data_IF_217423820909
#
_entry.id   IF_217423820909
#
_cell.length_a   1.000
_cell.length_b   1.000
_cell.length_c   1.000
_cell.angle_alpha   90.00
_cell.angle_beta   90.00
_cell.angle_gamma   90.00
#
_symmetry.space_group_name_H-M   'P 1'
#
loop_
_entity.id
_entity.type
_entity.pdbx_description
1 polymer ?
#
# COMPACT_ATOMS: atom_id res chain seq x y z
N UNK A 1 -38.71 8.51 4.19
CA UNK A 1 -37.90 8.16 3.38
C UNK A 1 -37.99 6.77 2.59
N UNK A 2 -38.02 6.80 1.55
CA UNK A 2 -38.44 5.36 0.85
C UNK A 2 -36.93 5.06 0.67
N UNK A 3 -36.07 4.73 1.28
CA UNK A 3 -34.86 3.91 0.56
C UNK A 3 -34.87 2.71 -0.11
N UNK A 4 -34.68 2.76 -1.45
CA UNK A 4 -34.48 1.73 -2.11
C UNK A 4 -33.87 0.53 -1.66
N UNK A 5 -34.25 -1.01 -1.36
CA UNK A 5 -33.52 -1.92 -0.93
C UNK A 5 -32.01 -2.17 -1.28
N UNK A 6 -31.80 -2.10 -2.50
CA UNK A 6 -30.34 -2.19 -3.30
C UNK A 6 -29.12 -0.62 -2.90
N UNK A 7 -29.69 0.17 -2.41
CA UNK A 7 -29.65 1.41 -1.96
C UNK A 7 -28.63 0.83 -0.46
N UNK A 8 -29.92 0.55 0.53
CA UNK A 8 -29.49 -0.25 1.74
C UNK A 8 -28.48 -1.11 1.53
N UNK A 9 -28.45 -2.00 0.53
CA UNK A 9 -27.37 -3.23 0.40
C UNK A 9 -26.22 -2.58 0.00
N UNK A 10 -26.21 -1.97 -0.82
CA UNK A 10 -24.92 -0.98 -0.83
C UNK A 10 -23.93 -0.01 0.07
N UNK A 11 -24.58 0.54 0.94
CA UNK A 11 -24.23 1.10 2.30
C UNK A 11 -23.80 0.26 3.06
N UNK A 12 -24.48 -0.87 2.94
CA UNK A 12 -23.88 -1.81 3.93
C UNK A 12 -22.33 -2.83 3.22
N UNK A 13 -22.57 -2.62 2.06
CA UNK A 13 -21.24 -3.34 0.97
C UNK A 13 -20.32 -2.58 1.29
N UNK A 14 -20.13 -0.65 1.55
CA UNK A 14 -19.43 0.60 1.57
C UNK A 14 -18.92 0.39 3.14
N UNK A 15 -19.70 -0.05 3.73
CA UNK A 15 -18.89 -0.13 5.27
C UNK A 15 -18.04 -1.31 5.45
N UNK A 16 -18.65 -2.62 5.14
CA UNK A 16 -17.55 -3.50 5.12
C UNK A 16 -16.55 -3.59 4.60
N UNK A 17 -16.00 -2.75 3.16
CA UNK A 17 -14.85 -2.59 2.67
C UNK A 17 -14.24 -1.63 3.42
N UNK A 18 -14.67 -0.67 3.98
CA UNK A 18 -13.78 0.27 5.25
C UNK A 18 -13.40 -0.39 6.27
N UNK A 19 -14.19 -1.46 6.98
CA UNK A 19 -13.94 -2.60 7.97
C UNK A 19 -12.52 -3.18 7.21
N UNK A 20 -12.50 -4.03 6.18
CA UNK A 20 -11.84 -5.02 5.48
C UNK A 20 -10.56 -3.93 5.33
N UNK A 21 -10.63 -3.18 4.84
CA UNK A 21 -9.55 -1.76 4.35
C UNK A 21 -8.61 -1.43 6.11
N UNK A 22 -9.08 -0.82 7.39
CA UNK A 22 -8.58 -1.13 8.11
C UNK A 22 -8.27 -2.35 9.29
N UNK A 23 -9.06 -3.51 8.79
CA UNK A 23 -8.47 -4.83 8.83
C UNK A 23 -7.08 -4.78 8.53
N UNK A 24 -6.69 -4.66 7.14
CA UNK A 24 -5.70 -4.90 6.64
C UNK A 24 -4.46 -4.24 6.97
N UNK A 25 -4.70 -2.83 7.12
CA UNK A 25 -3.77 -1.49 7.90
C UNK A 25 -3.22 -2.30 9.32
N UNK A 26 -4.14 -2.43 10.23
CA UNK A 26 -3.81 -3.27 11.13
C UNK A 26 -2.71 -4.55 11.54
N UNK A 27 -3.25 -5.08 10.82
CA UNK A 27 -2.46 -6.06 10.40
C UNK A 27 -1.39 -6.69 9.29
N UNK A 28 -1.38 -5.58 8.78
CA UNK A 28 0.06 -5.32 7.92
C UNK A 28 1.21 -4.34 8.23
N UNK A 29 0.58 -3.40 8.75
CA UNK A 29 1.31 -2.25 9.10
C UNK A 29 1.91 -2.30 10.03
N UNK A 30 1.96 -3.67 11.25
CA UNK A 30 2.08 -3.52 12.48
C UNK A 30 2.26 -2.47 13.29
N UNK A 31 1.20 -2.17 13.38
CA UNK A 31 1.16 -0.73 14.21
C UNK A 31 1.12 -1.25 15.64
N UNK A 32 2.54 -1.25 15.90
CA UNK A 32 2.72 -1.99 16.90
C UNK A 32 2.43 -0.94 18.45
N UNK A 33 1.41 -0.91 18.92
CA UNK A 33 1.63 0.15 20.30
C UNK A 33 1.26 1.69 19.71
N UNK A 34 0.54 2.63 20.15
CA UNK A 34 0.74 3.67 19.58
C UNK A 34 1.90 4.42 20.53
N UNK A 35 2.84 4.99 19.50
CA UNK A 35 4.42 5.56 20.13
C UNK A 35 3.58 6.77 20.73
N UNK A 36 3.04 7.19 20.93
CA UNK A 36 1.98 8.14 22.18
C UNK A 36 0.65 8.27 22.29
N UNK A 37 0.36 8.25 23.20
CA UNK A 37 -1.44 8.40 23.49
C UNK A 37 -2.02 9.75 23.35
N UNK A 38 -0.90 10.58 22.62
CA UNK A 38 -1.63 11.77 22.83
C UNK A 38 -2.34 11.92 21.18
N UNK A 39 -3.40 12.78 20.89
CA UNK A 39 -4.04 13.17 19.81
C UNK A 39 -3.49 13.28 18.53
N UNK A 40 -2.85 13.94 18.60
CA UNK A 40 -1.54 14.36 17.41
C UNK A 40 -0.44 13.11 17.32
N UNK A 41 -0.43 11.96 17.80
CA UNK A 41 0.42 11.02 17.68
C UNK A 41 -0.46 9.79 17.23
N UNK A 42 -1.32 9.96 17.62
CA UNK A 42 -2.58 9.12 16.87
C UNK A 42 -2.63 9.49 15.44
N UNK A 43 -2.66 10.79 15.32
CA UNK A 43 -3.70 11.10 13.60
C UNK A 43 -2.36 11.31 12.85
N UNK A 44 -0.87 11.39 13.77
CA UNK A 44 0.25 11.33 12.85
C UNK A 44 0.74 9.83 12.30
N UNK A 45 0.86 8.72 13.02
CA UNK A 45 0.39 7.41 12.67
C UNK A 45 -0.68 6.73 11.79
N UNK A 46 -1.73 7.49 12.21
CA UNK A 46 -2.49 7.03 11.02
C UNK A 46 -2.27 7.70 9.78
N UNK A 47 -1.95 9.10 9.32
CA UNK A 47 -1.56 9.65 8.37
C UNK A 47 -0.10 8.59 7.59
N UNK A 48 0.51 8.46 8.44
CA UNK A 48 1.61 7.38 7.85
C UNK A 48 1.30 6.30 7.73
N UNK A 49 0.05 5.48 8.67
CA UNK A 49 -0.20 3.92 7.39
C UNK A 49 -0.93 4.38 6.30
N UNK A 50 -1.90 5.26 6.34
CA UNK A 50 -2.23 5.67 4.84
C UNK A 50 -1.26 5.93 3.65
N UNK A 51 -0.68 6.88 4.17
CA UNK A 51 0.44 7.23 3.12
C UNK A 51 1.40 5.48 2.67
N UNK A 52 2.09 5.25 3.85
CA UNK A 52 2.74 3.63 3.28
C UNK A 52 1.87 2.85 2.61
N UNK A 53 0.34 2.73 2.68
CA UNK A 53 -0.56 1.80 1.78
C UNK A 53 -0.99 2.32 0.20
N UNK A 54 -0.85 3.76 0.45
CA UNK A 54 -0.90 4.36 -0.87
C UNK A 54 0.63 4.41 -1.55
N UNK A 55 1.95 4.19 -1.09
CA UNK A 55 3.02 3.83 -1.90
C UNK A 55 3.17 2.70 -1.98
N UNK A 56 2.71 1.61 -1.15
CA UNK A 56 3.17 0.19 -1.81
C UNK A 56 1.85 -0.35 -2.70
N UNK A 57 1.21 0.48 -2.47
CA UNK A 57 -0.28 -0.26 -3.54
C UNK A 57 0.08 0.57 -4.80
N UNK A 58 0.73 1.91 -4.97
CA UNK A 58 1.55 2.36 -6.21
C UNK A 58 2.29 1.89 -6.92
N UNK A 59 3.47 1.44 -5.76
CA UNK A 59 4.37 0.86 -5.94
C UNK A 59 3.90 -0.69 -6.88
N UNK A 60 3.04 -1.93 -6.00
CA UNK A 60 2.65 -2.46 -7.07
C UNK A 60 1.96 -2.43 -8.13
N UNK A 61 0.86 -1.61 -8.56
CA UNK A 61 0.42 -1.16 -9.69
C UNK A 61 1.21 -0.72 -10.27
N UNK A 62 2.39 -0.02 -11.00
CA UNK A 62 3.21 0.03 -11.19
C UNK A 62 4.36 -0.70 -12.10
N UNK A 63 4.36 -1.69 -10.94
CA UNK A 63 5.55 -3.07 -11.20
C UNK A 63 4.33 -3.95 -12.22
N UNK A 64 3.50 -4.30 -11.21
CA UNK A 64 2.52 -5.31 -12.25
C UNK A 64 1.79 -5.20 -13.64
N UNK A 65 2.04 -3.38 -14.24
CA UNK A 65 1.98 -3.21 -15.44
C UNK A 65 3.20 -3.72 -16.42
N UNK A 66 4.15 -3.78 -15.72
CA UNK A 66 5.17 -4.21 -16.43
C UNK A 66 5.82 -5.71 -16.53
N UNK A 67 5.33 -6.12 -15.78
CA UNK A 67 5.54 -7.60 -15.54
C UNK A 67 4.73 -8.74 -16.46
N UNK A 68 5.60 -9.48 -17.40
CA UNK A 68 4.78 -10.13 -18.50
C UNK A 68 4.60 -11.64 -17.46
N UNK A 69 5.46 -12.29 -16.72
CA UNK A 69 5.22 -13.53 -16.84
C UNK A 69 4.87 -14.13 -15.52
N UNK A 70 4.54 -13.74 -14.17
CA UNK A 70 3.42 -13.95 -13.20
C UNK A 70 3.13 -12.84 -11.91
N UNK A 71 1.71 -12.76 -12.20
CA UNK A 71 0.73 -11.96 -11.38
C UNK A 71 0.94 -12.32 -10.00
N UNK A 72 1.41 -11.68 -9.05
CA UNK A 72 1.42 -11.80 -7.37
C UNK A 72 0.26 -10.74 -7.10
N UNK A 73 -0.61 -11.50 -6.24
CA UNK A 73 -1.51 -10.84 -5.52
C UNK A 73 -0.84 -9.66 -4.37
N UNK A 74 -1.34 -8.58 -4.23
CA UNK A 74 -1.13 -7.40 -3.33
C UNK A 74 -0.47 -8.15 -2.27
N UNK A 75 -1.10 -8.69 -1.21
CA UNK A 75 -1.07 -9.62 -0.27
C UNK A 75 0.11 -10.66 -0.19
N UNK A 76 -0.08 -10.95 -1.66
CA UNK A 76 1.51 -11.74 -1.45
C UNK A 76 2.48 -10.91 -1.48
N UNK A 77 2.66 -9.74 -2.61
CA UNK A 77 3.84 -8.61 -3.31
C UNK A 77 4.03 -8.51 -1.85
N UNK A 78 3.30 -7.78 -0.93
CA UNK A 78 3.63 -6.70 0.32
C UNK A 78 4.48 -7.86 1.24
N UNK A 79 3.82 -9.18 1.93
CA UNK A 79 4.38 -10.02 2.56
C UNK A 79 5.67 -10.72 1.99
N UNK A 80 6.13 -10.38 0.90
CA UNK A 80 7.58 -10.97 0.01
C UNK A 80 8.51 -9.64 0.05
N UNK A 81 7.80 -8.68 0.24
CA UNK A 81 8.58 -7.35 -0.02
C UNK A 81 8.98 -6.92 1.60
N UNK A 82 8.53 -7.10 2.59
CA UNK A 82 8.78 -7.11 4.45
C UNK A 82 9.76 -8.69 4.43
N UNK A 83 9.59 -9.71 3.71
CA UNK A 83 10.18 -10.53 3.80
C UNK A 83 11.57 -10.90 2.76
N UNK A 84 12.02 -10.03 2.19
CA UNK A 84 12.68 -9.36 1.29
C UNK A 84 13.03 -10.79 0.53
N UNK A 85 12.11 -11.82 0.17
CA UNK A 85 11.78 -12.51 -0.51
C UNK A 85 11.26 -12.12 -1.88
N UNK A 86 10.98 -11.39 -2.69
CA UNK A 86 10.52 -10.95 -3.96
C UNK A 86 11.02 -12.33 -5.19
N UNK A 87 10.41 -12.65 -5.90
CA UNK A 87 10.54 -13.34 -7.43
C UNK A 87 11.54 -12.03 -7.96
N UNK A 88 12.87 -12.81 -8.12
CA UNK A 88 14.17 -11.95 -9.15
C UNK A 88 13.60 -10.88 -10.61
N UNK A 89 12.07 -11.55 -10.76
CA UNK A 89 11.45 -10.57 -12.19
C UNK A 89 10.92 -9.12 -11.42
N UNK A 90 10.23 -9.79 -10.19
CA UNK A 90 9.89 -8.47 -9.86
C UNK A 90 10.76 -7.53 -9.46
N UNK A 91 12.18 -8.24 -8.82
CA UNK A 91 12.83 -7.40 -8.30
C UNK A 91 13.84 -6.25 -9.36
N UNK A 92 13.94 -7.25 -10.38
CA UNK A 92 14.50 -6.17 -11.47
C UNK A 92 13.37 -5.22 -11.86
N UNK A 93 12.52 -5.26 -12.20
CA UNK A 93 11.45 -4.81 -13.21
C UNK A 93 11.06 -3.27 -11.84
N UNK A 94 11.14 -3.58 -10.83
CA UNK A 94 11.19 -2.45 -9.41
C UNK A 94 12.40 -1.64 -9.48
N UNK A 95 13.64 -2.17 -9.76
CA UNK A 95 15.12 -1.59 -10.15
C UNK A 95 14.94 -0.69 -11.09
N UNK A 96 14.29 -0.69 -12.25
CA UNK A 96 13.87 -0.21 -13.89
C UNK A 96 13.04 0.60 -13.41
N UNK A 97 12.17 0.20 -12.90
CA UNK A 97 10.85 1.17 -12.56
C UNK A 97 11.39 2.46 -12.00
N UNK A 98 12.18 2.04 -10.61
CA UNK A 98 12.93 2.60 -9.82
C UNK A 98 13.75 4.00 -10.22
N UNK A 99 14.74 3.45 -11.11
CA UNK A 99 15.86 3.89 -12.03
C UNK A 99 15.24 5.29 -13.05
N UNK A 100 14.68 4.75 -13.81
CA UNK A 100 13.62 5.30 -14.66
C UNK A 100 12.75 6.45 -13.91
N UNK A 101 11.97 6.47 -12.65
CA UNK A 101 11.27 7.31 -11.69
C UNK A 101 12.50 8.22 -11.49
N UNK A 102 13.41 8.59 -11.27
CA UNK A 102 14.44 9.17 -10.31
C UNK A 102 15.42 10.00 -11.57
N UNK A 103 15.43 9.15 -12.87
CA UNK A 103 16.20 9.95 -13.95
C UNK A 103 15.06 10.79 -14.78
N UNK A 104 13.75 10.83 -14.42
CA UNK A 104 12.67 11.20 -15.03
C UNK A 104 12.52 12.62 -14.25
N UNK A 105 12.59 12.07 -12.68
CA UNK A 105 12.30 13.71 -12.11
C UNK A 105 13.86 14.33 -11.96
N UNK A 106 14.76 14.46 -12.38
CA UNK A 106 16.33 14.77 -11.70
C UNK A 106 16.83 14.56 -10.47
N UNK A 107 15.82 13.66 -9.92
CA UNK A 107 16.82 13.76 -8.62
C UNK A 107 17.70 12.49 -8.32
N UNK A 108 18.74 13.07 -7.69
CA UNK A 108 20.06 12.61 -7.56
C UNK A 108 20.19 11.52 -6.36
N UNK A 109 20.29 10.06 -6.79
CA UNK A 109 20.30 9.38 -5.19
C UNK A 109 21.88 9.70 -4.90
N UNK A 110 22.77 10.14 -5.05
CA UNK A 110 23.93 10.69 -4.64
C UNK A 110 23.59 11.87 -3.22
N UNK A 111 22.59 12.13 -2.99
CA UNK A 111 22.13 13.15 -2.24
C UNK A 111 21.37 12.32 -1.01
N UNK A 112 21.19 11.06 -0.80
CA UNK A 112 20.19 10.39 0.19
C UNK A 112 21.47 9.56 0.49
N UNK A 113 22.60 9.90 1.68
CA UNK A 113 23.85 9.30 1.97
C UNK A 113 23.56 8.94 3.81
#
# INVERSE_FOLDING_TARGET
MNVAPEVIADMYKARWKIETFFRWIKQNLNVPVLFGTTENAVFNQLFAALITYVLLKWLYTKTSERQVFKTVSFVTFQRQLVGNNLPIDWQSEMSTFLKNYVTFQGISLSNFG
#
